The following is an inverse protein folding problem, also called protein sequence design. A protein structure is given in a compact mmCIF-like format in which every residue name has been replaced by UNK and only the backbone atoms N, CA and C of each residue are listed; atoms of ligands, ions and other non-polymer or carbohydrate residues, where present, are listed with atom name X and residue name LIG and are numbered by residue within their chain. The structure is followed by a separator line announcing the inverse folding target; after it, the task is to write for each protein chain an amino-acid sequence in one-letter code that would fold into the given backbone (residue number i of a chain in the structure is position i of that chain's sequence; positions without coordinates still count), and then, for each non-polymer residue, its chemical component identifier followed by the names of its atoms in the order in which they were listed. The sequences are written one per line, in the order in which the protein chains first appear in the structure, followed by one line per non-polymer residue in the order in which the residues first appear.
data_IF_793315496328
#
_entry.id   IF_793315496328
#
_cell.length_a   1.000
_cell.length_b   1.000
_cell.length_c   1.000
_cell.angle_alpha   90.00
_cell.angle_beta   90.00
_cell.angle_gamma   90.00
#
_symmetry.space_group_name_H-M   'P 1'
#
loop_
_entity.id
_entity.type
_entity.pdbx_description
1 polymer ?
#
# COMPACT_ATOMS: atom_id res chain seq x y z
N UNK A 1 4.79 -21.52 10.92
CA UNK A 1 3.39 -21.67 10.99
C UNK A 1 3.72 -22.30 9.44
N UNK A 2 2.83 -23.34 9.32
CA UNK A 2 3.41 -23.98 8.49
C UNK A 2 2.50 -23.19 6.63
N UNK A 3 2.83 -23.08 5.84
CA UNK A 3 2.25 -22.26 4.74
C UNK A 3 1.29 -24.01 4.26
N UNK A 4 -0.24 -23.73 4.43
CA UNK A 4 -1.07 -24.53 3.88
C UNK A 4 -0.68 -24.67 1.62
N UNK A 5 0.12 -26.20 1.98
CA UNK A 5 0.16 -26.24 0.69
C UNK A 5 -0.64 -26.58 -0.25
N UNK A 6 -0.98 -25.74 -1.50
CA UNK A 6 -1.75 -25.84 -2.48
C UNK A 6 -1.93 -26.89 -2.74
N UNK A 7 -3.11 -27.53 -2.48
CA UNK A 7 -3.05 -28.87 -3.21
C UNK A 7 -2.90 -28.92 -4.70
N UNK A 8 -2.35 -30.03 -5.30
CA UNK A 8 -1.81 -30.26 -6.30
C UNK A 8 -3.02 -30.33 -7.41
N UNK A 9 -4.33 -30.49 -7.39
CA UNK A 9 -5.30 -30.47 -7.95
C UNK A 9 -5.87 -28.86 -8.56
N UNK A 10 -4.92 -27.73 -7.45
CA UNK A 10 -5.81 -26.52 -7.87
C UNK A 10 -4.26 -25.55 -8.22
N UNK A 11 -4.44 -25.44 -9.13
CA UNK A 11 -3.16 -24.03 -9.72
C UNK A 11 -3.85 -22.95 -9.89
N UNK A 12 -2.74 -21.94 -9.04
CA UNK A 12 -2.82 -20.58 -9.01
C UNK A 12 -2.10 -19.82 -11.12
N UNK A 13 -3.12 -19.20 -11.65
CA UNK A 13 -2.82 -18.69 -12.75
C UNK A 13 -2.06 -17.01 -12.57
N UNK A 14 -1.15 -16.98 -12.80
CA UNK A 14 -0.62 -15.72 -13.38
C UNK A 14 -1.38 -14.41 -14.16
N UNK A 15 -2.12 -13.41 -13.79
CA UNK A 15 -2.71 -13.18 -15.30
C UNK A 15 -3.07 -11.47 -15.29
N UNK A 16 -2.70 -10.67 -16.92
CA UNK A 16 -2.34 -9.25 -16.58
C UNK A 16 -4.06 -8.91 -17.31
N UNK A 17 -4.07 -7.61 -17.42
CA UNK A 17 -4.91 -6.77 -17.66
C UNK A 17 -4.95 -6.02 -19.11
N UNK A 18 -5.45 -7.23 -20.27
CA UNK A 18 -4.86 -6.79 -21.28
C UNK A 18 -5.42 -5.73 -22.51
N UNK A 19 -7.09 -5.36 -22.18
CA UNK A 19 -8.28 -4.81 -22.67
C UNK A 19 -8.71 -4.55 -21.39
N UNK A 20 -9.60 -3.04 -21.49
CA UNK A 20 -10.74 -2.46 -20.73
C UNK A 20 -11.60 -1.91 -21.89
N UNK A 21 -12.77 -1.97 -21.82
CA UNK A 21 -13.87 -1.49 -22.26
C UNK A 21 -14.50 -0.73 -21.66
N UNK A 22 -14.27 0.40 -21.11
CA UNK A 22 -15.10 1.57 -20.39
C UNK A 22 -16.47 1.98 -21.09
N UNK A 23 -17.63 2.15 -20.18
CA UNK A 23 -18.99 2.14 -20.56
C UNK A 23 -19.08 3.64 -19.80
N UNK A 24 -20.33 3.73 -19.86
CA UNK A 24 -21.31 5.34 -19.01
C UNK A 24 -21.08 4.89 -17.26
N UNK A 25 -20.93 3.82 -17.11
CA UNK A 25 -21.63 3.61 -15.53
C UNK A 25 -20.73 2.28 -15.19
N UNK A 26 -19.55 1.92 -16.01
CA UNK A 26 -18.76 0.77 -15.52
C UNK A 26 -17.74 0.40 -16.71
N UNK A 27 -16.88 -0.51 -16.17
CA UNK A 27 -15.94 -1.04 -17.07
C UNK A 27 -15.91 -2.48 -17.63
N UNK A 28 -16.01 -3.08 -18.49
CA UNK A 28 -15.45 -4.72 -18.68
C UNK A 28 -13.75 -4.64 -18.60
N UNK A 29 -13.32 -5.54 -18.24
CA UNK A 29 -11.79 -5.72 -17.98
C UNK A 29 -11.77 -7.30 -18.40
N UNK A 30 -10.90 -7.71 -19.63
CA UNK A 30 -10.17 -8.37 -19.78
C UNK A 30 -8.97 -8.66 -19.50
N UNK A 31 -9.00 -10.01 -18.43
CA UNK A 31 -7.31 -10.43 -18.42
C UNK A 31 -6.62 -11.54 -19.25
N UNK A 32 -5.72 -12.05 -19.27
CA UNK A 32 -5.17 -12.93 -20.11
C UNK A 32 -3.92 -13.24 -19.17
N UNK A 33 -3.34 -14.99 -18.81
CA UNK A 33 -2.92 -15.63 -18.19
C UNK A 33 -2.66 -16.99 -19.08
N UNK A 34 -1.26 -17.41 -18.88
CA UNK A 34 -0.61 -18.30 -19.40
C UNK A 34 -0.38 -19.46 -17.99
N UNK A 35 -0.71 -20.85 -17.76
CA UNK A 35 -0.51 -21.88 -16.90
C UNK A 35 -0.21 -23.30 -17.88
N UNK A 36 0.76 -23.81 -17.75
CA UNK A 36 1.41 -25.09 -18.01
C UNK A 36 0.85 -26.06 -16.75
N UNK A 37 -0.29 -27.27 -17.63
CA UNK A 37 -1.53 -27.77 -16.99
C UNK A 37 -0.51 -29.38 -16.89
N UNK A 38 -1.12 -30.17 -16.30
CA UNK A 38 -0.07 -31.80 -15.67
C UNK A 38 -1.46 -32.75 -16.05
N UNK A 39 -2.84 -31.99 -16.26
CA UNK A 39 -3.45 -33.46 -16.50
C UNK A 39 -4.67 -33.62 -15.18
N UNK A 40 -4.15 -33.32 -13.99
CA UNK A 40 -4.28 -33.28 -12.35
C UNK A 40 -5.12 -32.04 -12.14
N UNK A 41 -5.00 -31.22 -12.67
CA UNK A 41 -5.68 -29.97 -12.29
C UNK A 41 -7.19 -29.83 -11.99
N UNK A 42 -8.15 -29.66 -11.16
CA UNK A 42 -9.62 -29.61 -11.18
C UNK A 42 -10.04 -27.70 -10.91
N UNK A 43 -9.55 -27.31 -10.80
CA UNK A 43 -9.47 -25.54 -10.25
C UNK A 43 -7.87 -24.96 -10.70
N UNK A 44 -8.41 -23.59 -11.35
CA UNK A 44 -7.64 -22.82 -11.59
C UNK A 44 -8.42 -21.81 -10.65
N UNK A 45 -7.05 -20.71 -10.01
CA UNK A 45 -7.25 -19.64 -9.62
C UNK A 45 -6.68 -18.43 -9.74
N UNK A 46 -7.38 -17.41 -10.15
CA UNK A 46 -6.77 -15.80 -10.52
C UNK A 46 -6.96 -15.03 -8.70
N UNK A 47 -6.33 -14.70 -8.47
CA UNK A 47 -6.25 -13.91 -7.10
C UNK A 47 -6.18 -12.21 -7.56
N UNK A 48 -6.30 -11.81 -7.04
CA UNK A 48 -6.28 -10.25 -6.34
C UNK A 48 -7.74 -9.74 -7.93
N UNK A 49 -8.49 -10.12 -7.91
CA UNK A 49 -9.51 -9.24 -8.43
C UNK A 49 -10.31 -8.19 -7.76
N UNK A 50 -11.08 -7.13 -8.58
CA UNK A 50 -11.82 -6.45 -7.36
C UNK A 50 -13.05 -6.85 -7.22
N UNK A 51 -13.98 -6.44 -6.32
CA UNK A 51 -15.64 -6.43 -6.44
C UNK A 51 -16.04 -6.67 -7.35
N UNK A 52 -16.25 -7.58 -7.98
CA UNK A 52 -16.82 -7.87 -9.23
C UNK A 52 -18.17 -8.29 -9.40
N UNK A 53 -19.29 -7.90 -10.56
CA UNK A 53 -20.82 -8.80 -10.63
C UNK A 53 -20.31 -10.52 -10.85
N UNK A 54 -20.02 -11.30 -10.32
CA UNK A 54 -19.63 -12.63 -10.55
C UNK A 54 -21.12 -13.03 -11.84
N UNK A 55 -22.37 -12.48 -11.99
CA UNK A 55 -22.85 -13.58 -13.20
C UNK A 55 -22.20 -12.59 -14.51
N UNK A 56 -21.57 -11.33 -14.75
CA UNK A 56 -20.74 -11.13 -15.53
C UNK A 56 -20.06 -11.44 -16.02
N UNK A 57 -19.21 -12.92 -15.33
CA UNK A 57 -17.92 -13.44 -15.51
C UNK A 57 -17.74 -14.40 -16.59
N UNK A 58 -17.37 -13.77 -17.89
CA UNK A 58 -16.98 -15.31 -19.15
C UNK A 58 -15.33 -15.46 -18.63
N UNK A 59 -15.36 -16.96 -19.00
CA UNK A 59 -13.89 -17.31 -19.50
C UNK A 59 -13.83 -18.00 -20.88
N UNK A 60 -12.70 -18.14 -21.16
CA UNK A 60 -12.64 -18.85 -22.78
C UNK A 60 -10.29 -19.08 -22.37
N UNK A 61 -10.44 -19.92 -23.41
CA UNK A 61 -8.92 -19.91 -23.25
C UNK A 61 -9.16 -21.20 -24.32
N UNK A 62 -7.79 -21.12 -25.07
CA UNK A 62 -7.04 -22.00 -25.84
C UNK A 62 -5.53 -22.16 -25.41
N UNK A 63 -5.41 -23.44 -25.80
CA UNK A 63 -4.01 -24.01 -25.39
C UNK A 63 -3.32 -25.29 -26.47
N UNK A 64 -2.46 -25.79 -26.12
CA UNK A 64 -1.85 -27.01 -26.52
C UNK A 64 -3.10 -28.68 -26.05
N UNK A 65 -3.54 -28.46 -24.75
CA UNK A 65 -4.33 -29.62 -24.29
C UNK A 65 -5.41 -28.94 -24.19
N UNK A 66 -6.68 -30.53 -24.74
CA UNK A 66 -7.86 -30.07 -24.28
C UNK A 66 -8.35 -29.77 -22.85
N UNK A 67 -9.26 -28.61 -22.47
CA UNK A 67 -9.53 -28.32 -21.54
C UNK A 67 -11.06 -27.78 -21.83
N UNK A 68 -11.72 -28.47 -21.10
CA UNK A 68 -13.40 -28.35 -20.63
C UNK A 68 -13.55 -27.56 -19.26
N UNK A 69 -13.93 -26.34 -19.12
CA UNK A 69 -14.36 -25.62 -18.07
C UNK A 69 -15.74 -25.82 -17.52
N UNK A 70 -15.84 -26.13 -16.19
CA UNK A 70 -16.96 -26.77 -15.58
C UNK A 70 -17.64 -25.51 -14.99
N UNK A 71 -17.28 -24.22 -14.64
CA UNK A 71 -18.10 -23.42 -13.84
C UNK A 71 -16.80 -22.40 -13.30
N UNK A 72 -17.37 -20.95 -12.75
CA UNK A 72 -16.90 -20.34 -12.34
C UNK A 72 -17.10 -19.63 -10.73
N UNK A 73 -16.54 -19.60 -9.83
CA UNK A 73 -17.36 -19.43 -8.75
C UNK A 73 -16.01 -18.27 -7.92
N UNK A 74 -16.79 -17.25 -7.18
CA UNK A 74 -15.76 -16.48 -6.98
C UNK A 74 -15.48 -16.52 -5.09
N UNK A 75 -14.48 -16.89 -4.42
CA UNK A 75 -13.82 -16.87 -2.87
C UNK A 75 -13.36 -15.10 -2.80
N UNK A 76 -14.37 -14.97 -1.70
CA UNK A 76 -13.08 -13.74 -0.88
C UNK A 76 -12.06 -14.58 -0.28
N UNK A 77 -10.79 -13.69 -0.62
CA UNK A 77 -10.10 -13.61 0.25
C UNK A 77 -9.91 -12.75 0.50
N UNK A 78 -9.91 -13.10 2.26
CA UNK A 78 -9.04 -11.72 3.21
C UNK A 78 -7.68 -11.75 3.16
N UNK A 79 -6.83 -11.64 2.15
CA UNK A 79 -5.94 -10.71 1.58
C UNK A 79 -5.17 -10.63 3.21
N UNK A 80 -4.63 -11.76 4.06
CA UNK A 80 -3.94 -10.85 5.23
C UNK A 80 -2.61 -9.93 4.50
N UNK A 81 -2.83 -9.03 4.60
CA UNK A 81 -1.42 -7.84 3.77
C UNK A 81 -0.25 -8.89 4.44
N UNK A 82 1.19 -7.90 3.59
CA UNK A 82 2.31 -8.77 3.62
C UNK A 82 2.31 -8.99 5.28
N UNK A 83 2.49 -9.63 6.11
CA UNK A 83 2.61 -10.05 7.48
C UNK A 83 4.43 -9.49 7.62
N UNK A 84 5.07 -9.88 6.48
CA UNK A 84 6.72 -9.52 6.15
C UNK A 84 6.55 -8.25 6.34
N UNK A 85 5.60 -7.42 5.70
CA UNK A 85 6.23 -5.91 5.48
C UNK A 85 6.05 -4.97 7.07
N UNK A 86 4.63 -5.40 7.53
CA UNK A 86 3.94 -4.68 8.41
C UNK A 86 5.35 -5.31 10.01
N UNK A 87 5.90 -6.36 9.82
CA UNK A 87 6.28 -7.32 11.12
C UNK A 87 8.03 -6.36 10.68
N UNK A 88 8.81 -6.23 9.30
CA UNK A 88 9.63 -5.41 9.32
C UNK A 88 9.63 -3.66 9.65
N UNK A 89 8.44 -2.97 9.26
CA UNK A 89 8.17 -1.49 9.92
C UNK A 89 8.02 -1.74 11.23
N UNK A 90 6.96 -2.55 11.94
CA UNK A 90 6.97 -2.76 13.45
C UNK A 90 8.31 -2.84 13.98
N UNK A 91 9.64 -3.51 13.52
CA UNK A 91 10.70 -3.72 14.06
C UNK A 91 11.53 -2.97 13.92
N UNK A 92 11.55 -1.92 12.96
CA UNK A 92 12.17 -0.43 12.92
C UNK A 92 11.85 0.62 14.04
N UNK A 93 10.17 0.58 13.45
CA UNK A 93 9.39 1.42 14.86
C UNK A 93 10.35 1.03 16.76
N UNK A 94 10.14 -0.14 16.51
CA UNK A 94 10.88 -0.61 18.11
C UNK A 94 12.28 -0.55 18.23
N UNK A 95 13.44 0.15 17.21
CA UNK A 95 14.51 0.08 17.40
C UNK A 95 14.67 1.25 17.50
N UNK A 96 14.28 1.79 16.81
CA UNK A 96 14.15 3.76 17.28
C UNK A 96 13.66 4.01 18.09
N UNK A 97 12.37 3.41 18.50
CA UNK A 97 11.97 3.67 19.99
C UNK A 97 12.95 3.66 21.51
N UNK A 98 13.76 2.07 20.87
CA UNK A 98 14.49 1.69 22.31
C UNK A 98 15.69 2.76 21.85
N UNK A 99 16.23 3.39 21.02
CA UNK A 99 17.72 4.65 20.51
C UNK A 99 17.01 5.84 21.11
N UNK A 100 15.25 5.71 21.28
CA UNK A 100 14.92 7.56 21.64
C UNK A 100 15.23 6.92 23.14
N UNK A 101 14.86 5.89 23.52
CA UNK A 101 14.48 5.67 25.35
C UNK A 101 16.38 5.80 25.60
N UNK A 102 16.93 5.25 24.96
CA UNK A 102 18.47 5.63 25.13
C UNK A 102 19.62 6.48 25.07
N UNK A 103 18.55 8.21 24.24
CA UNK A 103 19.04 9.19 24.51
C UNK A 103 18.08 9.70 25.39
N UNK A 104 17.34 9.60 25.72
CA UNK A 104 16.61 10.24 26.83
C UNK A 104 17.61 9.82 28.07
N UNK A 105 17.81 8.37 28.74
CA UNK A 105 18.92 8.45 29.61
C UNK A 105 20.03 8.69 30.20
N UNK A 106 20.38 9.37 28.60
CA UNK A 106 21.99 10.57 28.44
C UNK A 106 21.03 11.76 29.07
N UNK A 107 20.37 11.95 28.51
CA UNK A 107 19.90 13.44 28.85
C UNK A 107 19.26 13.59 30.39
N UNK A 108 18.92 12.74 30.57
CA UNK A 108 18.58 12.57 32.21
C UNK A 108 19.97 12.96 32.96
N UNK A 109 20.93 11.68 32.62
CA UNK A 109 22.13 11.77 33.36
C UNK A 109 22.73 12.93 33.32
N UNK A 110 23.07 13.58 32.17
CA UNK A 110 23.33 14.80 32.11
C UNK A 110 23.30 16.14 33.08
N UNK A 111 21.30 15.88 32.96
CA UNK A 111 20.67 16.63 33.93
C UNK A 111 21.07 16.83 35.09
N UNK A 112 21.14 15.43 35.72
CA UNK A 112 21.61 15.04 37.17
C UNK A 112 23.01 15.48 37.26
N UNK A 113 23.85 15.80 36.71
CA UNK A 113 25.34 16.08 36.75
C UNK A 113 25.73 17.54 36.50
N UNK A 114 24.80 18.48 35.46
CA UNK A 114 24.59 19.82 35.89
C UNK A 114 24.24 20.01 36.99
N UNK A 115 23.09 19.30 37.54
CA UNK A 115 22.23 19.84 39.07
C UNK A 115 23.21 19.54 39.90
N UNK A 116 24.12 18.84 39.78
CA UNK A 116 25.24 18.71 41.09
C UNK A 116 25.92 19.66 40.61
N UNK A 117 26.82 20.09 39.73
CA UNK A 117 27.47 21.53 39.71
C UNK A 117 26.82 23.01 39.91
N UNK A 118 25.85 23.04 39.38
CA UNK A 118 24.65 24.01 40.06
C UNK A 118 24.59 23.95 41.65
N UNK A 119 24.43 22.56 42.28
CA UNK A 119 23.94 23.01 43.77
C UNK A 119 25.52 22.75 44.38
N UNK A 120 26.61 22.52 43.72
CA UNK A 120 27.49 22.62 44.67
C UNK A 120 28.34 23.92 44.46
N UNK A 121 28.30 25.07 43.20
CA UNK A 121 28.06 25.97 43.21
C UNK A 121 27.37 26.78 44.44
N UNK A 122 25.89 26.42 44.30
CA UNK A 122 24.95 27.20 45.62
C UNK A 122 25.65 27.31 46.61
N UNK A 123 26.59 25.86 47.10
CA UNK A 123 26.61 25.85 48.49
C UNK A 123 28.25 26.20 48.73
N UNK A 124 28.78 26.52 47.61
CA UNK A 124 30.10 26.98 47.86
C UNK A 124 30.58 28.51 48.14
N UNK A 125 28.74 29.08 47.13
CA UNK A 125 29.43 30.67 47.45
C UNK A 125 29.49 31.27 48.14
N UNK A 126 29.26 30.83 49.81
CA UNK A 126 29.10 31.99 50.62
C UNK A 126 30.53 31.53 51.96
N UNK A 127 30.82 29.56 51.81
CA UNK A 127 32.01 29.90 52.12
C UNK A 127 33.20 29.54 51.68
N UNK A 128 33.26 30.25 50.53
CA UNK A 128 34.13 30.43 49.35
C UNK A 128 34.51 31.81 48.99
N UNK A 129 33.65 32.65 49.50
CA UNK A 129 33.49 33.77 50.17
C UNK A 129 34.18 34.60 51.27
N UNK A 130 33.89 34.20 52.01
CA UNK A 130 34.47 33.65 53.46
C UNK A 130 36.26 33.27 53.71
N UNK A 131 36.70 32.49 53.20
CA UNK A 131 37.89 31.73 52.38
C UNK A 131 38.52 32.45 51.69
N UNK A 132 37.90 33.00 50.91
CA UNK A 132 38.88 34.23 49.80
C UNK A 132 39.33 35.91 50.81
N UNK A 133 38.27 36.08 51.93
CA UNK A 133 38.34 37.54 52.37
C UNK A 133 39.70 36.62 53.83
N UNK A 134 39.87 35.74 54.11
CA UNK A 134 40.09 35.09 55.01
C UNK A 134 41.74 34.95 54.67
N UNK A 135 42.20 35.00 53.25
CA UNK A 135 43.58 34.56 52.16
C UNK A 135 44.04 33.44 52.53
N UNK A 136 42.81 32.46 53.05
CA UNK A 136 42.73 31.19 53.23
C UNK A 136 42.76 30.48 51.85
N UNK A 137 42.53 30.65 50.51
CA UNK A 137 42.94 30.39 49.22
C UNK A 137 43.45 30.90 47.93
N UNK A 138 44.26 31.02 47.19
CA UNK A 138 45.03 32.01 46.17
C UNK A 138 44.18 32.10 45.08
N UNK A 139 44.01 33.19 44.45
CA UNK A 139 43.91 33.77 43.67
C UNK A 139 43.55 32.42 42.00
N UNK A 140 45.02 32.07 42.25
CA UNK A 140 45.03 30.74 41.52
C UNK A 140 44.11 29.60 41.37
N UNK A 141 44.20 29.27 42.80
CA UNK A 141 43.13 27.84 42.68
C UNK A 141 41.67 28.45 43.15
N UNK A 142 41.20 29.59 43.34
CA UNK A 142 40.37 30.21 43.08
C UNK A 142 39.79 29.98 41.12
N UNK A 143 40.44 30.83 40.57
CA UNK A 143 39.97 30.57 38.69
C UNK A 143 40.63 28.83 38.42
N UNK A 144 41.23 28.45 38.57
CA UNK A 144 40.94 26.70 38.70
C UNK A 144 40.05 26.61 38.58
N UNK A 145 39.29 26.67 39.57
CA UNK A 145 37.86 25.69 40.24
C UNK A 145 36.80 26.59 39.12
N UNK A 146 36.99 27.74 38.81
CA UNK A 146 36.02 28.52 38.40
C UNK A 146 36.32 28.22 36.89
N UNK A 147 37.14 27.59 36.39
CA UNK A 147 37.17 27.25 35.06
C UNK A 147 36.69 25.79 34.82
N UNK A 148 36.98 24.72 35.63
CA UNK A 148 36.83 23.90 35.94
C UNK A 148 35.30 23.44 35.61
N UNK A 149 34.49 24.57 36.95
CA UNK A 149 32.52 24.53 36.73
C UNK A 149 32.54 24.74 35.20
N UNK A 150 32.72 26.17 35.05
CA UNK A 150 32.29 26.65 33.31
C UNK A 150 32.99 25.70 32.61
N UNK A 151 33.99 24.86 32.15
CA UNK A 151 33.91 24.15 31.64
C UNK A 151 32.98 22.52 31.30
N UNK A 152 33.06 21.94 33.30
CA UNK A 152 31.72 21.16 32.86
C UNK A 152 30.88 21.65 32.65
N UNK A 153 30.39 22.32 32.76
CA UNK A 153 29.44 22.97 33.20
C UNK A 153 28.62 23.18 31.40
N UNK A 154 29.77 23.68 30.68
CA UNK A 154 29.60 24.13 29.06
C UNK A 154 29.62 22.22 28.45
N UNK A 155 30.21 21.67 28.90
CA UNK A 155 30.21 20.25 28.20
C UNK A 155 29.12 19.67 28.40
N UNK A 156 28.44 19.62 29.70
CA UNK A 156 27.34 18.81 29.71
C UNK A 156 25.81 19.56 29.21
N UNK A 157 25.94 20.92 28.69
CA UNK A 157 24.96 21.54 28.31
C UNK A 157 25.31 21.24 26.29
N UNK A 158 26.43 21.27 25.93
CA UNK A 158 26.42 21.09 24.99
C UNK A 158 26.27 19.48 24.50
N UNK A 159 26.59 18.64 25.26
CA UNK A 159 25.88 16.94 24.88
C UNK A 159 25.05 16.96 25.12
N UNK A 160 24.04 17.43 26.13
CA UNK A 160 22.58 17.40 26.70
C UNK A 160 21.64 18.19 25.15
N UNK A 161 22.22 19.33 24.41
CA UNK A 161 21.91 19.79 22.82
C UNK A 161 21.64 18.95 21.92
N UNK A 162 23.12 18.14 21.87
CA UNK A 162 23.63 17.09 21.00
C UNK A 162 22.42 16.04 20.97
N UNK A 163 22.41 15.04 22.05
CA UNK A 163 21.17 14.13 22.44
C UNK A 163 19.61 14.97 21.74
N UNK A 164 19.14 16.38 22.32
CA UNK A 164 17.88 16.42 22.27
C UNK A 164 17.71 16.32 20.65
N UNK A 165 18.74 16.97 19.80
CA UNK A 165 18.82 17.19 18.30
C UNK A 165 18.88 15.78 17.89
N UNK A 166 19.75 14.90 18.20
CA UNK A 166 19.54 13.39 17.75
C UNK A 166 18.03 12.83 17.94
N UNK A 167 17.10 13.41 19.03
CA UNK A 167 15.99 12.53 19.33
C UNK A 167 15.00 13.34 18.87
N UNK A 168 15.29 14.55 18.09
CA UNK A 168 14.33 15.36 17.32
C UNK A 168 14.02 14.54 15.83
N UNK A 169 15.13 14.25 15.14
CA UNK A 169 15.90 13.85 14.57
C UNK A 169 14.99 12.40 14.21
N UNK A 170 14.92 11.41 15.42
CA UNK A 170 14.37 10.20 15.25
C UNK A 170 12.73 10.36 15.52
N UNK A 171 12.41 11.01 15.92
CA UNK A 171 11.22 11.74 16.18
C UNK A 171 10.24 12.08 14.67
N UNK A 172 11.31 12.48 14.27
CA UNK A 172 10.74 12.60 12.24
C UNK A 172 10.58 11.68 11.73
N UNK A 173 11.52 10.60 12.10
CA UNK A 173 12.03 9.52 11.28
C UNK A 173 10.48 8.75 11.83
N UNK A 174 10.19 8.29 13.11
CA UNK A 174 9.27 7.71 13.59
C UNK A 174 7.51 7.95 13.29
N UNK A 175 8.09 9.22 13.12
CA UNK A 175 6.73 9.87 12.58
C UNK A 175 6.39 9.73 11.18
N UNK A 176 7.43 9.43 10.45
CA UNK A 176 7.15 9.10 9.06
C UNK A 176 6.84 7.43 9.19
N UNK A 177 7.32 6.43 9.56
CA UNK A 177 7.61 5.63 9.69
C UNK A 177 5.80 5.05 10.08
N UNK A 178 5.56 5.50 11.22
CA UNK A 178 3.98 6.15 11.90
C UNK A 178 3.13 5.51 10.41
N UNK A 179 3.35 6.99 9.54
CA UNK A 179 2.40 7.33 9.31
C UNK A 179 2.18 6.31 7.68
N UNK A 180 3.40 5.41 7.32
CA UNK A 180 3.51 4.62 6.80
C UNK A 180 2.68 3.59 7.36
N UNK A 181 2.97 3.03 8.48
CA UNK A 181 2.12 1.65 9.01
C UNK A 181 0.59 2.15 9.26
N UNK A 182 0.06 3.42 9.39
CA UNK A 182 -1.28 3.27 9.19
C UNK A 182 -1.22 3.37 7.89
N UNK A 183 -0.91 4.30 6.99
CA UNK A 183 -1.87 3.71 5.39
C UNK A 183 -1.70 2.43 5.41
N UNK A 184 -0.75 1.41 5.55
CA UNK A 184 -0.90 -0.02 5.51
C UNK A 184 -2.00 -0.58 6.25
N UNK A 185 -1.99 -0.10 7.48
CA UNK A 185 -3.16 -0.33 8.92
C UNK A 185 -4.51 0.09 8.51
N UNK A 186 -4.25 1.46 7.60
CA UNK A 186 -5.94 1.47 7.40
C UNK A 186 -6.96 0.65 6.66
N UNK A 187 -7.73 -0.32 7.07
CA UNK A 187 -8.47 -1.17 6.46
C UNK A 187 -9.64 -0.42 5.06
N UNK A 188 -8.51 0.02 3.96
CA UNK A 188 -9.72 -0.09 3.11
C UNK A 188 -9.23 -1.69 3.08
N UNK A 189 -10.18 -3.26 3.62
CA UNK A 189 -10.16 -4.67 3.21
C UNK A 189 -10.01 -3.62 1.72
N UNK A 190 -8.98 -4.30 1.09
CA UNK A 190 -8.86 -4.56 -0.58
C UNK A 190 -9.52 -5.71 -0.44
N UNK A 191 -10.80 -6.14 -0.61
CA UNK A 191 -11.61 -7.04 -0.76
C UNK A 191 -10.90 -7.87 -1.64
N UNK A 192 -9.84 -8.71 -1.59
CA UNK A 192 -9.28 -9.01 -3.11
C UNK A 192 -10.58 -10.10 -3.25
N UNK A 193 -11.18 -10.66 -4.22
CA UNK A 193 -11.74 -11.48 -4.67
C UNK A 193 -10.52 -12.56 -5.07
N UNK A 194 -11.12 -13.92 -5.18
CA UNK A 194 -10.15 -14.98 -6.29
C UNK A 194 -11.32 -15.70 -7.02
N UNK A 195 -11.23 -15.62 -8.36
CA UNK A 195 -12.09 -16.15 -9.34
C UNK A 195 -11.47 -17.59 -9.41
N UNK A 196 -11.81 -18.74 -8.99
CA UNK A 196 -11.71 -20.14 -9.25
C UNK A 196 -13.18 -20.65 -10.40
N UNK A 197 -11.71 -21.04 -11.42
CA UNK A 197 -12.73 -21.80 -12.27
C UNK A 197 -12.90 -23.42 -11.97
N UNK A 198 -13.32 -23.91 -12.47
CA UNK A 198 -13.57 -25.31 -12.12
C UNK A 198 -13.14 -25.80 -13.67
N UNK A 199 -12.37 -26.75 -13.63
CA UNK A 199 -11.60 -27.28 -15.05
C UNK A 199 -11.47 -28.78 -15.17
N UNK A 200 -11.84 -29.63 -16.19
CA UNK A 200 -11.46 -30.61 -16.41
C UNK A 200 -10.15 -30.89 -17.82
N UNK A 201 -8.81 -31.43 -17.28
CA UNK A 201 -7.60 -31.72 -18.19
C UNK A 201 -7.55 -32.91 -18.69
N UNK A 202 -7.50 -32.53 -20.34
CA UNK A 202 -7.45 -33.83 -20.80
C UNK A 202 -5.82 -34.29 -20.95
N UNK A 203 -4.98 -33.73 -20.63
CA UNK A 203 -3.27 -33.82 -20.53
C UNK A 203 -2.66 -33.14 -20.04
N UNK A 204 -1.18 -33.66 -20.32
CA UNK A 204 -0.29 -32.38 -20.07
C UNK A 204 -0.16 -30.85 -21.46
N UNK A 205 0.00 -29.89 -21.03
CA UNK A 205 0.06 -29.01 -22.17
C UNK A 205 -0.27 -27.60 -21.41
N UNK A 206 0.27 -26.54 -22.22
CA UNK A 206 -0.10 -24.84 -22.04
C UNK A 206 -1.30 -24.36 -22.36
N UNK A 207 -1.84 -24.04 -21.30
CA UNK A 207 -2.72 -23.34 -21.76
C UNK A 207 -2.90 -21.16 -21.27
N UNK A 208 -3.66 -20.98 -22.05
CA UNK A 208 -4.47 -19.59 -22.09
C UNK A 208 -5.54 -19.53 -21.81
N UNK A 209 -5.34 -18.66 -20.62
CA UNK A 209 -6.90 -18.84 -19.94
C UNK A 209 -6.93 -16.91 -20.39
N UNK A 210 -8.75 -16.64 -21.23
CA UNK A 210 -8.94 -15.38 -20.98
C UNK A 210 -9.92 -15.40 -20.16
N UNK A 211 -10.38 -14.15 -19.20
CA UNK A 211 -11.00 -13.64 -17.90
C UNK A 211 -11.66 -12.42 -18.95
N UNK A 212 -12.74 -12.48 -18.23
CA UNK A 212 -13.71 -11.04 -18.81
C UNK A 212 -14.54 -10.47 -17.88
N UNK A 213 -14.73 -10.07 -17.00
CA UNK A 213 -15.89 -9.40 -16.30
C UNK A 213 -15.99 -7.32 -16.32
N UNK A 214 -17.49 -7.57 -15.39
CA UNK A 214 -17.88 -6.08 -15.31
C UNK A 214 -17.34 -5.64 -14.29
N UNK A 215 -16.84 -4.25 -14.14
CA UNK A 215 -16.59 -3.70 -12.63
C UNK A 215 -17.32 -2.45 -12.71
N UNK A 216 -17.99 -2.25 -11.22
CA UNK A 216 -18.35 -0.92 -11.11
C UNK A 216 -17.38 0.26 -11.01
N UNK A 217 -17.64 1.41 -10.13
CA UNK A 217 -16.84 2.26 -10.14
C UNK A 217 -15.97 3.15 -11.54
N UNK A 218 -15.61 2.54 -12.75
CA UNK A 218 -15.49 3.20 -14.10
C UNK A 218 -17.11 3.94 -14.74
N UNK A 219 -16.08 5.00 -15.01
CA UNK A 219 -16.73 5.90 -16.19
C UNK A 219 -16.23 6.57 -17.59
N UNK A 220 -16.47 6.98 -18.44
CA UNK A 220 -16.09 8.23 -19.39
C UNK A 220 -16.85 9.09 -19.59
N UNK A 221 -16.50 9.97 -19.75
CA UNK A 221 -16.88 11.43 -20.46
C UNK A 221 -16.66 11.64 -21.90
N UNK A 222 -16.92 12.34 -22.75
CA UNK A 222 -16.98 13.47 -23.84
C UNK A 222 -16.89 14.37 -23.66
N UNK A 223 -15.48 14.71 -24.26
CA UNK A 223 -14.73 16.54 -24.41
C UNK A 223 -14.52 16.38 -25.90
N UNK A 224 -14.79 18.09 -25.68
CA UNK A 224 -14.96 18.21 -27.33
C UNK A 224 -13.98 19.64 -27.16
N UNK A 225 -13.02 19.59 -28.06
CA UNK A 225 -12.60 21.22 -28.13
C UNK A 225 -12.82 21.72 -29.98
N UNK A 226 -13.23 22.63 -29.65
CA UNK A 226 -14.26 23.31 -30.78
C UNK A 226 -13.05 24.56 -31.39
N UNK A 227 -12.17 24.45 -32.63
CA UNK A 227 -11.10 25.65 -32.76
C UNK A 227 -11.81 26.28 -34.12
N UNK A 228 -12.16 27.61 -34.30
CA UNK A 228 -12.53 27.92 -35.77
C UNK A 228 -11.41 29.18 -35.98
N UNK A 229 -10.98 29.11 -36.85
CA UNK A 229 -9.98 29.74 -37.71
C UNK A 229 -10.73 30.56 -38.99
N UNK A 230 -10.71 32.03 -38.31
CA UNK A 230 -11.47 33.33 -39.24
C UNK A 230 -10.59 33.85 -40.35
N UNK A 231 -9.16 32.90 -40.23
CA UNK A 231 -8.15 33.48 -41.75
C UNK A 231 -8.33 32.11 -42.90
N UNK A 232 -9.16 30.82 -42.37
CA UNK A 232 -9.11 29.73 -43.15
C UNK A 232 -10.35 29.33 -43.61
N UNK A 233 -11.58 29.90 -43.07
CA UNK A 233 -12.80 29.50 -42.47
C UNK A 233 -13.14 27.33 -42.44
N UNK A 234 -11.95 27.53 -41.77
CA UNK A 234 -11.83 25.62 -41.05
C UNK A 234 -12.37 25.71 -39.94
N UNK A 235 -13.03 24.53 -39.35
CA UNK A 235 -12.82 24.53 -38.03
C UNK A 235 -12.59 22.92 -37.90
N UNK A 236 -11.70 23.37 -36.36
CA UNK A 236 -10.48 22.33 -36.02
C UNK A 236 -12.20 21.65 -34.19
N UNK A 237 -12.49 20.29 -34.77
CA UNK A 237 -12.79 19.47 -33.89
C UNK A 237 -11.92 18.33 -33.14
N UNK A 238 -11.47 18.96 -31.69
CA UNK A 238 -10.75 17.74 -31.22
C UNK A 238 -12.07 17.14 -30.13
N UNK A 239 -12.13 15.69 -30.34
CA UNK A 239 -12.55 14.77 -29.66
C UNK A 239 -11.78 13.89 -28.77
N UNK A 240 -12.05 14.43 -27.24
CA UNK A 240 -11.26 13.94 -26.12
C UNK A 240 -12.10 13.14 -25.23
N UNK A 241 -11.75 11.78 -24.24
CA UNK A 241 -12.44 11.35 -23.36
C UNK A 241 -11.71 11.49 -21.87
N UNK A 242 -12.60 11.99 -20.85
CA UNK A 242 -12.38 11.72 -19.69
C UNK A 242 -12.92 10.69 -19.02
N UNK A 243 -11.85 9.78 -18.43
CA UNK A 243 -11.61 8.71 -18.07
C UNK A 243 -11.06 8.32 -16.31
N UNK A 244 -12.50 8.48 -15.79
CA UNK A 244 -12.26 7.83 -14.20
C UNK A 244 -13.08 6.90 -13.95
N UNK A 245 -11.84 6.20 -13.02
CA UNK A 245 -12.16 4.68 -12.35
C UNK A 245 -11.70 4.65 -11.05
N UNK A 246 -12.01 4.11 -9.95
CA UNK A 246 -11.89 3.50 -8.82
C UNK A 246 -11.67 2.04 -8.36
N UNK A 247 -11.82 1.17 -9.38
CA UNK A 247 -12.22 -0.14 -9.59
C UNK A 247 -11.41 -0.62 -8.56
N UNK A 248 -10.05 0.00 -8.20
CA UNK A 248 -9.22 -1.41 -7.24
C UNK A 248 -7.83 -1.53 -8.27
N UNK A 249 -7.88 -1.65 -9.64
CA UNK A 249 -6.99 -2.31 -10.54
C UNK A 249 -6.44 -1.00 -11.45
N UNK A 250 -4.91 -1.29 -11.14
CA UNK A 250 -4.84 -0.46 -12.35
C UNK A 250 -4.61 -0.87 -13.66
N UNK A 251 -4.60 -0.45 -14.44
CA UNK A 251 -4.59 -0.86 -15.97
C UNK A 251 -3.47 -0.27 -17.23
N UNK A 252 -2.38 -0.76 -16.22
CA UNK A 252 -1.15 -0.32 -16.83
C UNK A 252 -0.85 -1.05 -17.99
N UNK A 253 -0.58 -0.35 -19.12
CA UNK A 253 -0.74 -1.19 -20.50
C UNK A 253 -1.66 -1.71 -21.57
N UNK A 254 -3.17 -2.22 -20.72
CA UNK A 254 -3.93 -2.73 -21.46
C UNK A 254 -4.89 -1.52 -22.50
N UNK A 255 -4.80 -2.19 -23.40
CA UNK A 255 -5.95 -1.77 -24.91
C UNK A 255 -7.11 -1.36 -24.18
N UNK A 256 -7.12 0.27 -23.97
CA UNK A 256 -8.60 0.77 -23.89
C UNK A 256 -9.47 1.08 -25.18
N UNK A 257 -10.37 1.15 -25.02
CA UNK A 257 -12.07 0.97 -25.77
C UNK A 257 -12.85 1.76 -24.95
N UNK A 258 -13.60 2.93 -25.92
CA UNK A 258 -14.84 3.48 -25.05
C UNK A 258 -16.02 3.21 -25.70
N UNK A 259 -17.22 3.06 -24.99
CA UNK A 259 -18.28 2.65 -25.51
C UNK A 259 -19.14 3.77 -24.81
N UNK A 260 -20.43 3.83 -26.13
CA UNK A 260 -21.90 4.70 -25.00
C UNK A 260 -23.01 3.46 -25.33
N UNK A 261 -22.28 2.19 -25.44
CA UNK A 261 -23.72 1.10 -25.10
C UNK A 261 -23.54 0.81 -23.79
N UNK A 262 -24.43 0.38 -23.52
CA UNK A 262 -25.12 -0.07 -21.84
C UNK A 262 -25.00 -1.80 -21.85
N UNK A 263 -23.93 -2.30 -21.20
CA UNK A 263 -24.00 -3.80 -21.21
C UNK A 263 -25.21 -4.32 -20.34
N UNK A 264 -25.66 -5.24 -21.17
CA UNK A 264 -26.57 -5.89 -20.35
C UNK A 264 -28.03 -5.62 -20.66
N UNK A 265 -28.16 -4.56 -20.95
CA UNK A 265 -29.55 -4.02 -22.13
C UNK A 265 -30.08 -4.73 -23.42
N UNK A 266 -29.36 -5.67 -23.81
CA UNK A 266 -29.40 -6.41 -24.98
C UNK A 266 -30.09 -7.52 -25.14
N UNK A 267 -30.11 -8.67 -24.26
CA UNK A 267 -30.94 -9.84 -23.94
C UNK A 267 -32.00 -10.10 -23.04
N UNK A 268 -32.84 -9.43 -23.27
CA UNK A 268 -33.79 -10.19 -22.29
C UNK A 268 -34.45 -11.15 -23.88
N UNK A 269 -34.74 -12.54 -23.08
CA UNK A 269 -34.68 -13.56 -23.79
C UNK A 269 -36.47 -12.83 -24.04
N UNK A 270 -37.14 -13.91 -25.66
CA UNK A 270 -38.15 -13.56 -25.72
C UNK A 270 -39.31 -14.18 -24.64
N UNK A 271 -40.11 -12.83 -24.23
CA UNK A 271 -41.04 -14.18 -23.24
C UNK A 271 -41.49 -14.75 -24.14
N UNK A 272 -41.36 -16.37 -23.42
CA UNK A 272 -42.76 -17.32 -24.11
C UNK A 272 -43.41 -17.11 -23.55
N UNK A 273 -44.66 -17.43 -24.83
CA UNK A 273 -45.97 -17.52 -24.70
C UNK A 273 -46.03 -19.04 -24.01
N UNK A 274 -47.50 -18.94 -23.32
CA UNK A 274 -47.47 -20.75 -23.22
C UNK A 274 -48.62 -21.48 -24.61
N UNK A 275 -47.67 -22.19 -24.43
CA UNK A 275 -48.12 -23.02 -25.89
C UNK A 275 -49.88 -23.89 -25.26
N UNK A 276 -50.89 -23.45 -25.73
CA UNK A 276 -51.54 -24.47 -25.37
C UNK A 276 -51.82 -25.72 -26.12
N UNK A 277 -52.07 -26.76 -25.66
CA UNK A 277 -52.25 -28.36 -26.71
C UNK A 277 -53.68 -28.70 -26.31
N UNK A 278 -54.67 -27.69 -27.41
CA UNK A 278 -55.94 -28.20 -27.31
C UNK A 278 -55.97 -29.86 -28.00
N UNK A 279 -56.53 -30.73 -27.02
CA UNK A 279 -56.92 -32.01 -27.13
C UNK A 279 -58.21 -32.69 -28.31
#
# INVERSE_FOLDING_TARGET
MVNPEIPSWRKTVQSEIVAVTVYADRALVTRRGVVDLTGIEQELVITSVPEIETESVRVSGTGTVGVRMLGVSSDRIYTTEPVAELAHLTRQIEQLEAEKRHLQAQVDALALQSSFIAGLREKTEEPFAQSLSRKNLSLSETLDFLNFLGSQYSEYAIASEECKTQQQELDKELQLLCASLQKIQTPHPKESFSLVVGVEVAGEGEFELELSYLVNCASWTPLYDLRFSTTSDIVHLSYLAEITQSTGEDWIGANLTLSTAKPGLGTLPPKLEPWYIDA
#
